data_IF_699789074422
#
_entry.id   IF_699789074422
#
_cell.length_a   1.000
_cell.length_b   1.000
_cell.length_c   1.000
_cell.angle_alpha   90.00
_cell.angle_beta   90.00
_cell.angle_gamma   90.00
#
_symmetry.space_group_name_H-M   'P 1'
#
loop_
_entity.id
_entity.type
_entity.pdbx_description
1 polymer ?
#
# COMPACT_ATOMS: atom_id res chain seq x y z
N UNK A 1 24.23 21.52 21.20
CA UNK A 1 23.31 22.14 20.26
C UNK A 1 23.96 23.96 20.38
N UNK A 2 25.67 23.54 20.54
CA UNK A 2 26.23 25.07 20.87
C UNK A 2 26.65 25.68 18.78
N UNK A 3 26.17 24.88 18.21
CA UNK A 3 26.77 25.46 16.75
C UNK A 3 25.34 25.81 15.60
N UNK A 4 24.15 25.89 16.29
CA UNK A 4 22.91 26.82 15.46
C UNK A 4 23.15 26.55 13.95
N UNK A 5 23.47 25.09 13.30
CA UNK A 5 23.69 24.87 11.94
C UNK A 5 22.01 25.26 11.48
N UNK A 6 22.43 26.08 10.02
CA UNK A 6 21.37 26.30 8.97
C UNK A 6 20.64 24.77 8.63
N UNK A 7 19.31 24.99 8.24
CA UNK A 7 18.61 23.59 7.65
C UNK A 7 19.63 23.24 6.41
N UNK A 8 20.06 24.09 5.83
CA UNK A 8 21.54 23.56 4.59
C UNK A 8 22.22 23.51 4.74
N UNK A 9 22.66 23.40 6.35
CA UNK A 9 24.33 22.79 6.87
C UNK A 9 23.85 21.23 6.73
N UNK A 10 22.40 20.91 7.69
CA UNK A 10 21.57 19.89 8.25
C UNK A 10 21.45 19.29 6.78
N UNK A 11 20.75 19.48 5.88
CA UNK A 11 20.75 18.54 4.41
C UNK A 11 22.25 18.42 4.03
N UNK A 12 23.13 19.28 4.04
CA UNK A 12 24.55 18.75 3.80
C UNK A 12 25.18 17.66 4.80
N UNK A 13 25.34 17.25 5.58
CA UNK A 13 25.51 16.33 6.34
C UNK A 13 24.34 15.01 6.33
N UNK A 14 23.31 15.37 6.56
CA UNK A 14 22.42 14.13 5.74
C UNK A 14 22.70 13.54 4.00
N UNK A 15 22.93 14.38 3.68
CA UNK A 15 23.58 13.70 2.07
C UNK A 15 25.29 12.90 2.85
N UNK A 16 25.94 13.57 3.40
CA UNK A 16 27.38 12.81 3.66
C UNK A 16 26.99 11.43 4.36
N UNK A 17 25.86 11.34 5.00
CA UNK A 17 25.25 10.05 5.82
C UNK A 17 24.94 9.36 5.02
N UNK A 18 24.26 9.44 3.21
CA UNK A 18 23.69 8.77 2.70
C UNK A 18 21.62 8.53 3.32
N UNK A 19 21.78 9.69 3.93
CA UNK A 19 20.00 9.66 4.21
C UNK A 19 19.47 10.38 3.70
N UNK A 20 19.89 11.13 2.28
CA UNK A 20 19.06 11.75 1.33
C UNK A 20 19.04 10.59 0.00
N UNK A 21 17.80 11.61 -0.61
CA UNK A 21 17.78 10.68 -1.90
C UNK A 21 18.61 11.46 -2.97
N UNK A 22 19.04 9.92 -3.49
CA UNK A 22 20.18 10.21 -4.93
C UNK A 22 19.78 10.70 -6.23
N UNK A 23 19.71 12.20 -6.04
CA UNK A 23 19.34 13.14 -6.82
C UNK A 23 20.78 13.96 -7.70
N UNK A 24 20.34 13.82 -9.03
CA UNK A 24 21.16 14.02 -10.29
C UNK A 24 21.78 15.66 -10.06
N UNK A 25 20.98 16.53 -9.43
CA UNK A 25 21.24 17.64 -9.05
C UNK A 25 20.80 17.98 -7.83
N UNK A 26 21.63 17.61 -7.14
CA UNK A 26 21.67 18.75 -5.93
C UNK A 26 21.64 20.16 -5.13
N UNK A 27 22.09 20.67 -5.67
CA UNK A 27 22.04 22.11 -5.49
C UNK A 27 20.83 22.67 -6.12
N UNK A 28 20.26 22.11 -6.81
CA UNK A 28 18.37 22.49 -7.53
C UNK A 28 18.00 21.85 -6.45
N UNK A 29 18.07 20.55 -6.28
CA UNK A 29 17.31 20.11 -5.08
C UNK A 29 16.88 20.68 -3.98
N UNK A 30 18.19 20.79 -3.12
CA UNK A 30 18.51 21.70 -2.02
C UNK A 30 17.82 22.64 -2.20
N UNK A 31 18.00 23.70 -3.59
CA UNK A 31 17.20 25.42 -3.10
C UNK A 31 15.88 24.61 -3.22
N UNK A 32 14.96 23.77 -4.16
CA UNK A 32 13.78 23.75 -4.17
C UNK A 32 13.40 23.57 -2.50
N UNK A 33 14.09 22.70 -1.63
CA UNK A 33 13.54 22.18 -0.60
C UNK A 33 13.38 23.23 0.10
N UNK A 34 14.70 24.63 0.53
CA UNK A 34 14.72 25.54 1.07
C UNK A 34 13.82 26.86 0.49
N UNK A 35 13.22 26.63 -0.67
CA UNK A 35 11.63 27.68 -1.33
C UNK A 35 10.89 27.55 0.06
N UNK A 36 10.39 26.99 0.37
CA UNK A 36 9.54 25.94 1.44
C UNK A 36 9.47 27.09 2.53
N UNK A 37 11.10 27.90 2.33
CA UNK A 37 10.57 28.69 4.05
C UNK A 37 10.49 30.23 3.57
N UNK A 38 10.19 30.65 1.99
CA UNK A 38 9.44 31.77 1.38
C UNK A 38 8.26 31.82 0.16
N UNK A 39 7.83 30.16 0.42
CA UNK A 39 7.17 30.37 -0.24
C UNK A 39 5.52 29.64 1.02
N UNK A 40 4.08 30.28 1.14
CA UNK A 40 3.29 29.66 1.91
C UNK A 40 2.83 28.51 0.96
N UNK A 41 2.92 27.92 0.33
CA UNK A 41 2.84 26.51 -0.29
C UNK A 41 3.75 24.92 0.22
N UNK A 42 2.90 24.55 0.28
CA UNK A 42 3.22 22.97 1.28
C UNK A 42 4.07 22.22 0.19
N UNK A 43 5.40 22.06 0.69
CA UNK A 43 5.92 20.95 -0.43
C UNK A 43 6.01 19.74 0.30
N UNK A 44 5.54 19.01 -0.43
CA UNK A 44 5.45 17.54 -0.65
C UNK A 44 6.31 16.38 -1.83
N UNK A 45 6.67 15.56 -1.19
CA UNK A 45 7.42 14.34 -2.12
C UNK A 45 7.68 13.75 -1.43
N UNK A 46 8.30 12.17 -2.55
CA UNK A 46 8.67 11.51 -1.90
C UNK A 46 10.24 11.10 -2.16
N UNK A 47 10.69 10.84 -1.58
CA UNK A 47 12.47 10.46 -1.21
C UNK A 47 12.82 9.12 -1.23
N UNK A 48 13.53 9.08 -2.32
CA UNK A 48 14.11 7.22 -2.15
C UNK A 48 15.29 7.44 -1.72
N UNK A 49 15.25 6.38 -1.17
CA UNK A 49 16.81 6.69 -0.23
C UNK A 49 17.64 5.59 -0.51
N UNK A 50 18.85 5.63 -1.06
CA UNK A 50 20.30 4.52 -1.08
C UNK A 50 19.96 3.35 -0.45
N UNK A 51 19.58 3.59 1.02
CA UNK A 51 19.37 2.49 1.84
C UNK A 51 17.94 1.19 1.50
N UNK A 52 17.10 1.99 0.22
CA UNK A 52 16.08 0.86 -0.50
C UNK A 52 14.62 1.55 0.84
N UNK A 53 14.90 2.30 1.85
CA UNK A 53 13.34 3.19 2.14
C UNK A 53 13.08 4.32 1.34
N UNK A 54 11.46 4.11 1.33
CA UNK A 54 11.02 5.37 0.93
C UNK A 54 9.84 6.27 1.90
N UNK A 55 10.68 7.91 1.87
CA UNK A 55 9.88 8.44 2.83
C UNK A 55 9.00 9.61 2.31
N UNK A 56 8.09 9.58 3.26
CA UNK A 56 6.82 10.68 2.16
C UNK A 56 7.48 12.07 2.93
N UNK A 57 7.66 12.62 2.61
CA UNK A 57 8.35 14.33 3.19
C UNK A 57 7.56 15.34 2.83
N UNK A 58 7.04 16.22 3.95
CA UNK A 58 6.04 17.22 3.97
C UNK A 58 6.83 18.34 4.48
N UNK A 59 6.70 19.75 4.09
CA UNK A 59 7.70 20.91 4.51
C UNK A 59 6.75 22.13 4.14
N UNK A 60 5.99 22.45 5.67
CA UNK A 60 4.90 23.44 5.52
C UNK A 60 5.92 24.43 6.44
N UNK A 61 5.60 26.13 5.61
CA UNK A 61 5.96 27.10 6.55
C UNK A 61 5.23 27.75 7.95
N UNK A 62 5.56 27.83 9.45
CA UNK A 62 4.74 28.07 10.04
C UNK A 62 4.49 29.63 10.12
N UNK A 63 3.32 30.03 10.79
CA UNK A 63 2.95 31.27 11.02
C UNK A 63 4.54 32.42 11.73
N UNK A 64 5.03 31.73 12.34
CA UNK A 64 6.01 32.22 13.21
C UNK A 64 7.42 32.32 12.19
N UNK A 65 7.26 31.58 11.05
CA UNK A 65 8.75 31.82 9.74
C UNK A 65 9.70 31.16 10.09
N UNK A 66 8.96 29.69 10.83
CA UNK A 66 9.71 28.65 11.14
C UNK A 66 9.05 27.36 10.00
N UNK A 67 9.74 26.52 9.68
CA UNK A 67 9.46 25.28 9.08
C UNK A 67 9.57 24.55 9.38
N UNK A 68 8.20 23.23 9.47
CA UNK A 68 8.60 21.96 10.14
C UNK A 68 8.16 21.04 9.08
N UNK A 69 8.68 20.11 8.97
CA UNK A 69 9.28 18.70 8.31
C UNK A 69 8.59 18.03 8.72
N UNK A 70 7.36 17.02 8.25
CA UNK A 70 7.06 15.73 8.04
C UNK A 70 7.37 14.29 7.65
N UNK A 71 8.41 13.44 8.57
CA UNK A 71 8.64 12.39 7.66
C UNK A 71 8.04 11.20 8.01
N UNK A 72 7.73 10.86 7.24
CA UNK A 72 6.64 9.08 7.50
C UNK A 72 7.31 8.33 6.33
N UNK A 73 7.76 6.97 7.24
CA UNK A 73 8.32 6.15 6.70
C UNK A 73 7.20 5.24 5.57
N UNK A 74 7.16 5.06 4.39
CA UNK A 74 6.33 4.48 3.98
C UNK A 74 7.29 2.80 3.52
N UNK A 75 8.10 2.65 2.92
CA UNK A 75 8.61 1.54 3.22
C UNK A 75 8.11 0.47 3.33
N UNK A 76 7.57 0.07 4.31
CA UNK A 76 6.25 -1.03 4.52
C UNK A 76 5.60 -1.08 3.10
N UNK A 77 4.53 -0.21 3.36
CA UNK A 77 3.67 -0.31 2.24
C UNK A 77 4.14 0.06 0.65
N UNK A 78 5.01 0.30 0.33
CA UNK A 78 5.30 0.57 -0.87
C UNK A 78 6.60 -0.28 -1.59
N UNK A 79 7.60 -1.23 -0.41
CA UNK A 79 8.08 -2.26 -0.74
C UNK A 79 6.58 -3.49 -0.96
N UNK A 80 5.63 -3.29 -0.17
CA UNK A 80 4.68 -4.81 -0.18
C UNK A 80 4.06 -4.17 -2.01
N UNK A 81 3.43 -3.37 -2.11
CA UNK A 81 2.89 -2.70 -3.36
C UNK A 81 3.11 -3.21 -4.49
N UNK A 82 4.74 -2.39 -4.56
CA UNK A 82 6.03 -2.96 -5.42
C UNK A 82 6.57 -4.37 -5.28
N UNK A 83 6.60 -5.21 -4.21
CA UNK A 83 6.67 -6.66 -4.42
C UNK A 83 5.61 -7.45 -5.15
N UNK A 84 4.09 -7.21 -4.62
CA UNK A 84 3.06 -7.65 -5.19
C UNK A 84 3.28 -7.13 -7.03
N UNK A 85 3.52 -5.78 -7.06
CA UNK A 85 3.15 -5.49 -8.89
C UNK A 85 4.42 -5.94 -9.64
N UNK A 86 5.68 -6.33 -8.67
CA UNK A 86 6.86 -6.97 -9.47
C UNK A 86 6.01 -8.77 -9.72
N UNK A 87 5.14 -9.50 -8.68
CA UNK A 87 4.46 -10.35 -8.36
C UNK A 87 3.71 -10.94 -9.98
N UNK A 88 3.08 -9.52 -9.82
CA UNK A 88 1.83 -9.39 -11.13
C UNK A 88 2.45 -9.44 -12.38
N UNK A 89 3.81 -8.59 -12.47
CA UNK A 89 4.39 -8.72 -14.17
C UNK A 89 5.34 -9.47 -14.42
N UNK A 90 5.46 -10.63 -13.18
CA UNK A 90 6.16 -11.82 -13.32
C UNK A 90 5.27 -13.21 -14.00
N UNK A 91 4.75 -13.42 -15.37
CA UNK A 91 3.90 -14.78 -15.31
C UNK A 91 4.13 -15.59 -14.83
N UNK A 92 2.97 -16.19 -14.07
CA UNK A 92 2.49 -17.25 -13.74
C UNK A 92 3.97 -18.81 -13.02
N UNK A 93 4.90 -18.75 -12.55
CA UNK A 93 5.78 -19.43 -12.09
C UNK A 93 6.30 -19.15 -10.38
N UNK A 94 5.91 -17.85 -9.87
CA UNK A 94 6.36 -18.08 -8.61
C UNK A 94 4.71 -18.24 -7.82
N UNK A 95 3.64 -17.73 -8.06
CA UNK A 95 2.49 -17.41 -7.48
C UNK A 95 1.78 -18.79 -6.31
N UNK A 96 2.54 -20.21 -6.90
CA UNK A 96 2.18 -21.16 -6.54
C UNK A 96 3.01 -21.53 -4.69
N UNK A 97 3.70 -21.00 -4.34
CA UNK A 97 4.48 -20.59 -2.86
C UNK A 97 3.84 -19.92 -1.79
N UNK A 98 3.24 -18.94 -2.49
CA UNK A 98 2.85 -18.13 -1.23
C UNK A 98 1.21 -18.67 -0.74
N UNK A 99 1.23 -19.05 0.53
CA UNK A 99 -0.06 -19.52 1.13
C UNK A 99 -1.45 -18.00 1.41
N UNK A 100 -0.85 -16.91 1.00
CA UNK A 100 -1.46 -15.86 0.98
C UNK A 100 -2.18 -15.34 0.03
N UNK A 101 -3.46 -15.50 -0.41
CA UNK A 101 -4.61 -15.15 -1.22
C UNK A 101 -4.69 -14.09 -1.62
N UNK A 102 -4.20 -13.50 -3.16
CA UNK A 102 -4.22 -12.02 -3.79
C UNK A 102 -4.89 -12.21 -4.84
N UNK A 103 -5.57 -11.24 -4.95
CA UNK A 103 -6.76 -10.52 -6.02
C UNK A 103 -6.46 -9.07 -6.58
N UNK A 104 -6.64 -9.05 -7.84
CA UNK A 104 -6.59 -7.62 -8.14
C UNK A 104 -7.79 -7.49 -9.02
N UNK A 105 -8.85 -6.23 -8.99
CA UNK A 105 -9.53 -5.44 -9.33
C UNK A 105 -9.29 -4.21 -10.43
N UNK A 106 -9.67 -4.37 -11.47
CA UNK A 106 -9.83 -2.86 -12.22
C UNK A 106 -10.73 -2.12 -11.79
N UNK A 107 -10.61 -0.57 -12.46
CA UNK A 107 -11.12 0.32 -12.13
C UNK A 107 -12.89 -0.24 -12.83
N UNK A 108 -13.21 -1.15 -13.54
CA UNK A 108 -14.46 -1.23 -13.84
C UNK A 108 -15.05 -2.25 -12.91
N UNK A 109 -14.44 -2.74 -11.63
CA UNK A 109 -14.38 -3.14 -10.77
C UNK A 109 -14.58 -5.00 -10.78
N UNK A 110 -13.86 -5.10 -12.50
CA UNK A 110 -13.60 -6.55 -12.46
C UNK A 110 -12.65 -6.82 -12.45
N UNK A 111 -12.47 -7.98 -12.34
CA UNK A 111 -10.91 -9.38 -11.93
C UNK A 111 -10.30 -8.85 -12.98
N UNK A 112 -8.88 -8.59 -12.59
CA UNK A 112 -7.93 -8.72 -13.57
C UNK A 112 -7.19 -9.49 -13.04
N UNK A 113 -6.81 -10.20 -11.98
CA UNK A 113 -5.64 -11.16 -11.36
C UNK A 113 -5.97 -11.89 -10.14
N UNK A 114 -5.57 -13.00 -10.20
CA UNK A 114 -5.89 -13.83 -9.05
C UNK A 114 -4.65 -14.97 -8.37
N UNK A 115 -4.15 -15.62 -7.55
CA UNK A 115 -3.55 -16.74 -7.61
C UNK A 115 -4.25 -17.76 -6.97
N UNK A 116 -4.03 -19.13 -7.40
CA UNK A 116 -4.31 -20.39 -6.27
C UNK A 116 -5.30 -20.54 -5.14
N UNK A 117 -3.84 -19.48 -4.31
CA UNK A 117 -4.24 -19.10 -3.11
C UNK A 117 -5.63 -18.81 -2.68
N UNK A 118 -6.35 -17.49 -3.30
CA UNK A 118 -6.84 -16.89 -3.06
C UNK A 118 -8.47 -17.64 -3.71
N UNK A 119 -8.56 -18.43 -4.68
CA UNK A 119 -9.50 -19.29 -5.18
C UNK A 119 -10.16 -20.37 -3.94
N UNK A 120 -8.59 -20.82 -3.64
CA UNK A 120 -8.63 -21.84 -2.43
C UNK A 120 -8.79 -21.51 -1.04
N UNK A 121 -8.43 -20.39 -0.44
CA UNK A 121 -8.91 -19.91 0.59
C UNK A 121 -10.54 -19.57 0.28
N UNK A 122 -11.27 -18.73 -0.19
CA UNK A 122 -12.73 -18.41 -0.63
C UNK A 122 -13.61 -19.56 -1.38
N UNK A 123 -12.68 -21.10 -1.50
CA UNK A 123 -13.57 -21.82 -2.49
C UNK A 123 -13.85 -22.22 -3.40
N UNK A 124 -13.71 -20.84 -4.20
CA UNK A 124 -14.20 -20.39 -5.70
C UNK A 124 -13.21 -21.60 -6.79
N UNK A 125 -14.59 -21.82 -7.47
CA UNK A 125 -13.91 -22.43 -8.72
C UNK A 125 -12.90 -21.72 -9.51
N UNK A 126 -11.63 -21.97 -10.14
CA UNK A 126 -11.14 -21.58 -10.61
C UNK A 126 -11.30 -21.13 -12.37
N UNK A 127 -12.60 -21.75 -12.98
CA UNK A 127 -13.00 -21.65 -13.90
C UNK A 127 -13.94 -20.63 -13.69
N UNK A 128 -14.35 -20.04 -12.97
CA UNK A 128 -15.08 -18.73 -12.34
C UNK A 128 -14.43 -17.57 -12.28
N UNK A 129 -13.36 -17.55 -11.83
CA UNK A 129 -12.37 -16.50 -11.77
C UNK A 129 -11.88 -16.47 -13.00
N UNK A 130 -11.79 -16.94 -14.24
CA UNK A 130 -11.24 -16.84 -15.46
C UNK A 130 -11.85 -16.34 -15.94
N UNK A 131 -13.41 -16.35 -15.79
CA UNK A 131 -13.96 -15.63 -16.56
C UNK A 131 -14.35 -13.79 -16.26
N UNK A 132 -13.03 -13.55 -15.16
CA UNK A 132 -12.86 -12.38 -14.82
C UNK A 132 -13.85 -11.72 -14.36
N UNK A 133 -14.73 -12.27 -13.39
CA UNK A 133 -16.08 -11.52 -12.83
C UNK A 133 -15.89 -10.33 -12.04
N UNK A 134 -17.25 -9.49 -12.27
CA UNK A 134 -17.37 -8.49 -11.19
C UNK A 134 -16.99 -8.81 -10.18
N UNK A 135 -16.49 -7.41 -9.01
CA UNK A 135 -16.67 -7.63 -7.37
C UNK A 135 -17.74 -8.59 -6.56
N UNK A 136 -18.97 -7.64 -6.88
CA UNK A 136 -20.15 -8.69 -6.58
C UNK A 136 -20.46 -9.82 -6.90
N UNK A 137 -19.79 -10.42 -7.70
CA UNK A 137 -19.84 -11.88 -8.17
C UNK A 137 -18.75 -12.52 -7.08
N UNK A 138 -17.88 -12.15 -6.68
CA UNK A 138 -16.85 -13.09 -6.04
C UNK A 138 -17.22 -12.58 -4.78
N UNK A 139 -17.91 -11.38 -4.07
CA UNK A 139 -18.36 -11.53 -3.08
C UNK A 139 -19.28 -12.30 -2.99
N UNK A 140 -20.55 -12.11 -3.40
CA UNK A 140 -21.38 -13.28 -3.57
C UNK A 140 -21.37 -14.73 -3.35
N UNK A 141 -20.22 -15.20 -3.93
CA UNK A 141 -18.95 -16.13 -3.75
C UNK A 141 -18.38 -16.72 -2.62
N UNK A 142 -17.50 -15.54 -1.90
CA UNK A 142 -16.67 -15.45 -0.56
C UNK A 142 -17.61 -15.14 0.24
N UNK A 143 -18.85 -14.92 0.29
CA UNK A 143 -19.99 -14.56 1.54
C UNK A 143 -20.68 -15.55 2.02
N UNK A 144 -20.18 -17.37 1.30
CA UNK A 144 -21.13 -18.39 1.81
C UNK A 144 -20.04 -19.18 2.60
N UNK A 145 -18.86 -18.60 2.94
CA UNK A 145 -17.85 -18.99 3.94
C UNK A 145 -17.51 -17.78 5.16
N UNK A 146 -17.79 -16.58 4.72
CA UNK A 146 -17.97 -15.56 5.88
C UNK A 146 -19.06 -14.71 5.49
N UNK A 147 -20.07 -14.90 6.55
CA UNK A 147 -21.78 -13.87 6.33
C UNK A 147 -22.00 -13.00 6.93
N UNK A 148 -20.75 -12.50 7.23
CA UNK A 148 -20.88 -11.02 7.65
C UNK A 148 -20.60 -10.12 5.88
N UNK A 149 -22.10 -9.92 5.82
CA UNK A 149 -21.76 -9.04 4.81
C UNK A 149 -21.39 -7.95 5.09
N UNK A 150 -21.25 -6.74 5.92
CA UNK A 150 -20.71 -5.83 6.17
C UNK A 150 -19.36 -5.32 5.62
N UNK A 151 -18.45 -5.99 5.96
CA UNK A 151 -17.35 -6.41 5.35
C UNK A 151 -17.07 -6.52 3.97
N UNK A 152 -17.73 -7.38 3.41
CA UNK A 152 -17.65 -7.73 2.10
C UNK A 152 -18.57 -6.47 1.18
N UNK A 153 -19.63 -5.64 1.82
CA UNK A 153 -19.84 -4.20 1.38
C UNK A 153 -19.05 -3.44 1.00
N UNK A 154 -17.98 -3.53 2.40
CA UNK A 154 -17.17 -2.17 2.24
C UNK A 154 -16.12 -2.30 1.31
N UNK A 155 -15.90 -3.67 1.07
CA UNK A 155 -14.72 -4.23 0.39
C UNK A 155 -15.31 -3.70 -1.21
N UNK A 156 -16.71 -4.22 -1.68
CA UNK A 156 -17.43 -4.18 -3.11
C UNK A 156 -17.23 -2.55 -3.61
N UNK A 157 -17.55 -1.26 -2.06
CA UNK A 157 -17.62 -0.27 -2.14
C UNK A 157 -16.55 0.30 -2.31
N UNK A 158 -15.34 -0.05 -2.10
CA UNK A 158 -14.16 0.38 -2.34
C UNK A 158 -13.38 -0.08 -3.45
N UNK A 159 -13.95 -1.23 -4.06
CA UNK A 159 -13.15 -1.50 -5.72
C UNK A 159 -13.93 -0.55 -6.64
N UNK A 160 -15.07 0.05 -6.34
CA UNK A 160 -16.21 0.80 -7.23
C UNK A 160 -16.17 2.02 -6.94
N UNK A 161 -15.33 2.26 -6.03
CA UNK A 161 -15.13 3.99 -5.47
C UNK A 161 -14.34 4.65 -6.41
N UNK A 162 -14.57 5.85 -6.90
CA UNK A 162 -13.71 6.91 -7.00
C UNK A 162 -12.71 7.00 -6.70
N UNK A 163 -11.44 7.48 -7.76
CA UNK A 163 -10.14 7.45 -7.19
C UNK A 163 -9.10 8.57 -5.92
N UNK A 164 -10.01 8.94 -5.52
CA UNK A 164 -9.83 10.41 -4.68
C UNK A 164 -10.54 9.41 -3.25
N UNK A 165 -10.92 8.65 -3.28
CA UNK A 165 -11.94 8.65 -1.87
C UNK A 165 -11.56 6.91 -1.33
N UNK A 166 -10.34 6.24 -2.00
CA UNK A 166 -9.71 5.09 -2.00
C UNK A 166 -9.13 5.07 -0.67
N UNK A 167 -9.67 4.62 0.23
CA UNK A 167 -8.78 4.54 1.90
C UNK A 167 -8.36 2.93 1.58
N UNK A 168 -6.80 2.66 1.89
CA UNK A 168 -6.57 1.74 2.51
C UNK A 168 -6.76 1.00 3.55
N UNK A 169 -6.88 -0.39 3.68
CA UNK A 169 -7.90 -0.61 5.00
C UNK A 169 -7.53 -2.24 5.12
N UNK A 170 -7.28 -2.56 6.66
CA UNK A 170 -7.37 -4.18 6.77
C UNK A 170 -7.73 -4.41 8.12
N UNK A 171 -8.34 -5.98 7.85
CA UNK A 171 -9.41 -6.59 9.03
C UNK A 171 -8.66 -7.84 9.15
N UNK A 172 -10.00 -8.33 9.43
CA UNK A 172 -10.04 -10.12 10.03
C UNK A 172 -11.53 -10.12 9.89
N UNK A 173 -11.37 -11.43 9.70
CA UNK A 173 -12.83 -12.09 9.21
C UNK A 173 -13.01 -13.81 9.60
N UNK A 174 -13.08 -13.81 10.47
CA UNK A 174 -13.94 -15.01 11.15
C UNK A 174 -14.74 -15.96 10.53
N UNK A 175 -14.08 -17.18 9.93
CA UNK A 175 -15.39 -17.95 8.82
C UNK A 175 -15.83 -19.30 9.96
N UNK A 176 -16.91 -19.84 8.70
CA UNK A 176 -17.80 -20.57 9.17
C UNK A 176 -16.73 -21.80 9.86
N UNK A 177 -15.76 -22.50 9.24
CA UNK A 177 -14.66 -23.44 9.75
C UNK A 177 -14.23 -22.76 10.68
N UNK A 178 -14.13 -21.87 11.17
CA UNK A 178 -13.37 -21.22 12.43
C UNK A 178 -11.94 -21.03 12.61
N UNK A 179 -11.53 -21.21 11.08
CA UNK A 179 -10.34 -19.84 10.46
C UNK A 179 -10.65 -18.60 10.43
N UNK A 180 -9.93 -17.91 10.67
CA UNK A 180 -9.39 -16.45 10.85
C UNK A 180 -8.27 -16.52 9.75
N UNK A 181 -9.02 -15.33 8.79
CA UNK A 181 -8.50 -14.87 7.54
C UNK A 181 -7.97 -13.64 8.12
N UNK A 182 -6.88 -12.62 7.76
CA UNK A 182 -6.37 -11.30 7.79
C UNK A 182 -6.51 -10.95 6.23
N UNK A 183 -7.40 -9.96 6.00
CA UNK A 183 -7.29 -9.18 5.41
C UNK A 183 -6.71 -7.92 4.86
N UNK A 184 -5.97 -7.30 4.06
CA UNK A 184 -5.55 -5.90 3.59
C UNK A 184 -6.20 -5.41 2.28
N UNK A 185 -6.81 -4.19 2.30
CA UNK A 185 -7.00 -3.53 0.63
C UNK A 185 -6.24 -2.56 0.59
N UNK A 186 -5.67 -2.19 -0.32
CA UNK A 186 -4.94 -1.51 -1.21
C UNK A 186 -5.55 -0.54 -2.65
N UNK A 187 -5.45 0.57 -2.70
CA UNK A 187 -5.50 1.50 -4.03
C UNK A 187 -3.94 1.10 -4.64
N UNK A 188 -4.56 1.06 -6.04
CA UNK A 188 -2.96 0.82 -6.69
C UNK A 188 -2.92 2.57 -7.93
N UNK A 189 -1.50 2.67 -8.02
CA UNK A 189 -1.79 4.08 -8.77
C UNK A 189 -2.33 3.79 -9.92
N UNK A 190 -3.29 2.73 -10.90
CA UNK A 190 -3.49 2.72 -12.23
C UNK A 190 -5.07 3.00 -11.34
N UNK A 191 -5.34 2.84 -10.82
CA UNK A 191 -6.57 2.52 -10.15
C UNK A 191 -7.55 1.42 -10.07
N UNK A 192 -6.74 0.40 -9.80
CA UNK A 192 -7.03 -0.63 -9.47
C UNK A 192 -6.76 -1.37 -8.12
N UNK A 193 -7.43 -2.20 -7.40
CA UNK A 193 -7.55 -2.33 -6.05
C UNK A 193 -7.18 -4.10 -5.93
N UNK A 194 -5.94 -3.80 -5.17
CA UNK A 194 -5.38 -4.89 -4.88
C UNK A 194 -5.92 -5.33 -3.25
N UNK A 195 -6.55 -6.70 -3.42
CA UNK A 195 -6.91 -7.18 -1.88
C UNK A 195 -6.01 -8.55 -1.77
N UNK A 196 -5.83 -8.32 -0.05
CA UNK A 196 -4.89 -9.97 0.01
C UNK A 196 -5.91 -10.97 1.22
N UNK A 197 -5.62 -11.89 1.42
CA UNK A 197 -6.06 -12.56 2.37
C UNK A 197 -5.10 -13.57 3.33
N UNK A 198 -4.97 -13.49 4.19
CA UNK A 198 -3.89 -14.67 4.77
C UNK A 198 -4.43 -15.72 5.96
N UNK A 199 -4.32 -16.87 5.62
CA UNK A 199 -4.72 -17.62 7.26
C UNK A 199 -4.14 -17.70 8.20
N UNK A 200 -4.63 -17.06 9.15
CA UNK A 200 -3.69 -16.78 10.49
C UNK A 200 -4.14 -17.87 11.44
N UNK A 201 -5.19 -18.74 11.38
CA UNK A 201 -5.72 -19.66 12.11
C UNK A 201 -4.63 -20.21 13.13
N UNK A 202 -3.53 -21.02 12.89
CA UNK A 202 -2.35 -21.33 13.27
C UNK A 202 -1.48 -20.33 14.46
N UNK A 203 -1.10 -19.29 13.85
CA UNK A 203 -0.62 -18.42 14.64
C UNK A 203 -1.42 -17.94 16.04
N UNK A 204 -3.13 -17.80 15.34
CA UNK A 204 -3.74 -17.23 16.85
C UNK A 204 -4.59 -17.83 17.48
N UNK A 205 -4.22 -19.07 17.28
CA UNK A 205 -4.26 -20.81 17.98
C UNK A 205 -3.24 -20.98 18.57
N UNK A 206 -1.79 -20.15 18.96
CA UNK A 206 -0.74 -20.59 19.65
C UNK A 206 -0.61 -19.02 20.51
N UNK A 207 -1.25 -18.10 20.33
CA UNK A 207 -1.19 -17.02 21.15
C UNK A 207 -2.56 -16.99 22.51
N UNK A 208 -2.82 -18.01 22.16
CA UNK A 208 -4.25 -18.58 22.76
C UNK A 208 -3.97 -19.35 24.21
#
# INVERSE_FOLDING_TARGET
LKERPTDGVILDRLREQGKLPSVVNYRAWKKEILDCYQSDKVFETRWHLTDGRVLHVIAERRQDGGVTYLFSDETKTLALESRYKTLIDVQSETLDSLKEGVVVFGTDGRLKIYNPAFASIWGIPARTLEEFPHVDEVVRLASRLHNDLEIWQRIGRAVTAFLDDRTPFEGQMKRADNSFIDYALSPLPDGATLLTFADVTDARRAER
#
